data_IF_556846352979
#
_entry.id   IF_556846352979
#
_cell.length_a   1.000
_cell.length_b   1.000
_cell.length_c   1.000
_cell.angle_alpha   90.00
_cell.angle_beta   90.00
_cell.angle_gamma   90.00
#
_symmetry.space_group_name_H-M   'P 1'
#
loop_
_entity.id
_entity.type
_entity.pdbx_description
1 polymer ?
#
# COMPACT_ATOMS: atom_id res chain seq x y z
N UNK A 1 13.02 3.10 18.49
CA UNK A 1 11.81 2.64 19.13
C UNK A 1 12.00 1.13 19.22
N UNK A 2 11.72 0.24 20.72
CA UNK A 2 12.05 -1.52 20.25
C UNK A 2 10.71 -1.34 19.67
N UNK A 3 10.97 -2.93 18.72
CA UNK A 3 10.28 -3.10 17.97
C UNK A 3 8.96 -4.12 19.07
N UNK A 4 7.69 -4.12 18.62
CA UNK A 4 6.56 -4.77 19.08
C UNK A 4 6.78 -6.16 18.20
N UNK A 5 6.32 -6.93 18.99
CA UNK A 5 5.96 -8.45 17.90
C UNK A 5 4.78 -8.42 17.17
N UNK A 6 4.63 -8.89 16.09
CA UNK A 6 3.38 -9.29 15.26
C UNK A 6 2.86 -9.79 15.67
N UNK A 7 1.19 -9.02 16.05
CA UNK A 7 0.24 -9.54 16.39
C UNK A 7 -0.33 -11.24 15.65
N UNK A 8 -0.30 -12.69 16.89
CA UNK A 8 -0.81 -13.90 16.14
C UNK A 8 -2.34 -13.31 16.09
N UNK A 9 -3.01 -13.82 14.60
CA UNK A 9 -4.10 -13.73 14.83
C UNK A 9 -4.60 -15.83 15.38
N UNK A 10 -5.87 -15.35 15.12
CA UNK A 10 -6.60 -16.67 16.43
C UNK A 10 -7.46 -17.28 15.08
N UNK A 11 -8.09 -17.19 13.80
CA UNK A 11 -8.23 -17.84 12.42
C UNK A 11 -6.80 -17.54 11.66
N UNK A 12 -5.35 -17.05 12.25
CA UNK A 12 -4.53 -17.59 11.71
C UNK A 12 -4.42 -16.81 9.79
N UNK A 13 -5.32 -15.94 9.77
CA UNK A 13 -5.84 -15.63 8.29
C UNK A 13 -5.11 -13.76 8.58
N UNK A 14 -4.17 -13.06 7.85
CA UNK A 14 -3.56 -11.95 7.62
C UNK A 14 -3.77 -11.10 6.35
N UNK A 15 -3.91 -9.73 6.87
CA UNK A 15 -3.57 -9.01 5.43
C UNK A 15 -2.18 -8.69 5.52
N UNK A 16 -0.98 -9.09 4.63
CA UNK A 16 0.11 -8.65 3.91
C UNK A 16 0.59 -7.62 3.21
N UNK A 17 1.07 -6.85 3.59
CA UNK A 17 1.50 -5.63 2.82
C UNK A 17 2.95 -5.85 2.52
N UNK A 18 4.46 -5.82 1.30
CA UNK A 18 5.58 -5.67 1.46
C UNK A 18 5.26 -4.45 0.24
N UNK A 19 6.30 -3.67 0.82
CA UNK A 19 6.74 -1.81 -0.02
C UNK A 19 8.42 -2.22 -0.09
N UNK A 20 8.15 -1.40 -1.42
CA UNK A 20 9.54 -0.82 -2.17
C UNK A 20 10.51 0.33 -1.08
N UNK A 21 11.80 0.36 -0.54
CA UNK A 21 12.44 1.16 0.04
C UNK A 21 12.04 2.32 -0.81
N UNK A 22 11.84 3.09 -0.08
CA UNK A 22 11.30 4.69 -0.44
C UNK A 22 10.51 4.74 -1.69
N UNK A 23 9.67 3.60 -1.42
CA UNK A 23 8.51 3.53 -2.40
C UNK A 23 8.79 3.33 -3.90
N UNK A 24 10.06 2.84 -3.88
CA UNK A 24 10.82 2.48 -5.12
C UNK A 24 9.49 1.56 -6.13
N UNK A 25 9.82 1.44 -7.54
CA UNK A 25 8.91 0.34 -8.34
C UNK A 25 9.81 -0.74 -7.91
N UNK A 26 9.34 -1.72 -7.43
CA UNK A 26 9.94 -3.04 -6.99
C UNK A 26 9.25 -4.11 -8.12
N UNK A 27 8.47 -3.46 -9.25
CA UNK A 27 7.86 -3.98 -10.80
C UNK A 27 8.02 -3.33 -11.95
N UNK A 28 9.23 -3.32 -13.04
CA UNK A 28 9.56 -2.58 -13.92
C UNK A 28 9.12 -2.87 -15.22
N UNK A 29 9.44 -4.67 -15.25
CA UNK A 29 8.92 -5.38 -16.73
C UNK A 29 8.02 -6.59 -16.05
N UNK A 30 7.71 -6.90 -17.00
CA UNK A 30 6.39 -7.79 -16.67
C UNK A 30 7.08 -9.28 -16.53
N UNK A 31 8.59 -9.73 -16.51
CA UNK A 31 9.50 -10.75 -15.64
C UNK A 31 9.26 -11.32 -13.99
N UNK A 32 9.09 -9.83 -13.84
CA UNK A 32 9.28 -8.88 -12.62
C UNK A 32 7.73 -9.63 -12.01
N UNK A 33 6.54 -9.41 -12.45
CA UNK A 33 5.46 -10.01 -11.43
C UNK A 33 5.50 -11.39 -11.74
N UNK A 34 5.59 -11.88 -12.87
CA UNK A 34 6.21 -13.53 -13.25
C UNK A 34 6.35 -14.20 -12.51
N UNK A 35 8.27 -13.23 -11.48
CA UNK A 35 8.60 -14.37 -10.90
C UNK A 35 8.03 -14.39 -9.70
N UNK A 36 7.73 -13.30 -9.27
CA UNK A 36 6.76 -12.60 -7.58
C UNK A 36 5.59 -13.88 -7.73
N UNK A 37 4.64 -14.12 -8.87
CA UNK A 37 3.84 -15.07 -8.95
C UNK A 37 4.26 -16.74 -8.50
N UNK A 38 5.39 -16.50 -9.24
CA UNK A 38 6.06 -17.75 -9.35
C UNK A 38 6.14 -18.29 -8.16
N UNK A 39 6.92 -17.14 -7.54
CA UNK A 39 6.88 -17.55 -6.07
C UNK A 39 6.30 -17.92 -4.81
N UNK A 40 5.21 -16.65 -4.79
CA UNK A 40 3.74 -17.13 -4.59
C UNK A 40 3.55 -18.52 -4.77
N UNK A 41 3.36 -19.26 -6.02
CA UNK A 41 3.17 -20.83 -6.12
C UNK A 41 3.54 -21.49 -5.62
N UNK A 42 4.79 -21.02 -5.59
CA UNK A 42 6.18 -22.43 -5.02
C UNK A 42 5.46 -22.71 -3.93
N UNK A 43 5.02 -21.20 -3.15
CA UNK A 43 4.66 -21.23 -1.31
C UNK A 43 3.25 -21.61 -0.70
N UNK A 44 2.40 -21.73 -2.11
CA UNK A 44 0.93 -22.18 -1.97
C UNK A 44 1.43 -24.01 -1.47
N UNK A 45 0.49 -23.76 -0.39
CA UNK A 45 0.28 -25.10 0.70
C UNK A 45 -1.14 -25.11 1.05
N UNK A 46 -1.15 -26.18 1.96
CA UNK A 46 -2.43 -26.43 3.01
C UNK A 46 -1.64 -25.60 4.16
N UNK A 47 -0.96 -25.36 4.36
CA UNK A 47 -0.12 -24.54 5.60
C UNK A 47 0.21 -23.16 5.26
N UNK A 48 0.06 -23.04 4.05
CA UNK A 48 0.12 -21.24 3.37
C UNK A 48 -0.83 -20.86 2.51
N UNK A 49 -2.09 -20.87 2.70
CA UNK A 49 -3.16 -20.49 1.49
C UNK A 49 -3.13 -19.30 1.28
N UNK A 50 -3.30 -18.87 0.12
CA UNK A 50 -3.15 -17.60 -0.41
C UNK A 50 -4.78 -17.12 -0.73
N UNK A 51 -5.55 -16.55 -0.15
CA UNK A 51 -6.44 -16.06 -0.69
C UNK A 51 -7.15 -15.06 -1.64
N UNK A 52 -6.07 -14.13 -1.58
CA UNK A 52 -5.98 -13.47 -2.51
C UNK A 52 -4.72 -12.52 -2.82
N UNK A 53 -3.67 -12.05 -3.96
CA UNK A 53 -3.22 -10.94 -4.05
C UNK A 53 -3.03 -10.10 -5.32
N UNK A 54 -2.86 -8.11 -4.67
CA UNK A 54 -2.50 -7.12 -5.86
C UNK A 54 -1.15 -7.16 -5.89
N UNK A 55 -0.33 -7.32 -7.10
CA UNK A 55 0.99 -7.12 -7.04
C UNK A 55 1.02 -5.42 -7.77
N UNK A 56 1.30 -4.63 -6.84
CA UNK A 56 1.07 -2.81 -7.37
C UNK A 56 2.82 -2.52 -7.66
N UNK A 57 3.07 -1.67 -8.40
CA UNK A 57 4.12 -1.15 -8.98
C UNK A 57 5.22 -1.04 -7.94
N UNK A 58 5.17 -0.80 -6.90
CA UNK A 58 6.00 0.06 -5.96
C UNK A 58 5.56 -1.05 -4.45
N UNK A 59 4.24 -2.14 -4.69
CA UNK A 59 4.12 -2.42 -3.14
C UNK A 59 3.11 -3.63 -3.70
N UNK A 60 2.61 -4.43 -2.39
CA UNK A 60 2.26 -5.90 -2.93
C UNK A 60 1.28 -5.63 -1.70
N UNK A 61 0.34 -6.43 -1.79
CA UNK A 61 -0.98 -7.04 -1.14
C UNK A 61 -0.72 -7.99 -0.90
N UNK A 62 -1.32 -9.22 0.14
CA UNK A 62 -1.95 -10.42 0.12
C UNK A 62 -2.88 -11.04 1.18
N UNK A 63 -3.69 -11.46 1.30
CA UNK A 63 -4.54 -12.05 2.19
C UNK A 63 -4.07 -13.82 2.20
N UNK A 64 -3.42 -14.07 3.51
CA UNK A 64 -2.84 -15.61 3.55
C UNK A 64 -3.65 -16.02 4.92
N UNK A 65 -3.85 -17.46 5.02
CA UNK A 65 -3.92 -18.19 5.86
C UNK A 65 -2.35 -18.70 6.09
N UNK A 66 -2.13 -18.73 7.47
CA UNK A 66 -0.89 -19.44 7.70
C UNK A 66 -0.72 -19.55 9.62
N UNK A 67 -0.41 -20.42 10.06
CA UNK A 67 0.51 -20.52 11.39
C UNK A 67 1.97 -19.87 10.96
N UNK A 68 3.09 -20.21 10.30
CA UNK A 68 4.01 -19.80 9.36
C UNK A 68 4.45 -18.62 9.02
N UNK A 69 3.38 -17.70 9.06
CA UNK A 69 3.30 -16.95 7.98
C UNK A 69 4.37 -15.78 8.01
N UNK A 70 5.54 -15.44 9.12
CA UNK A 70 6.50 -15.07 8.88
C UNK A 70 7.62 -15.52 8.38
N UNK A 71 7.63 -16.77 8.33
CA UNK A 71 8.67 -17.84 7.46
C UNK A 71 8.47 -17.36 5.98
N UNK A 72 7.22 -18.06 5.63
CA UNK A 72 6.48 -18.11 4.50
C UNK A 72 6.96 -16.85 3.72
N UNK A 73 6.39 -15.57 4.17
CA UNK A 73 6.50 -14.52 4.08
C UNK A 73 8.29 -13.81 3.70
N UNK A 74 9.03 -14.17 4.29
CA UNK A 74 10.34 -13.81 4.26
C UNK A 74 11.03 -14.86 3.37
N UNK A 75 10.54 -16.14 2.83
CA UNK A 75 11.49 -16.94 2.56
C UNK A 75 11.11 -16.11 0.64
N UNK A 76 9.50 -15.52 0.52
CA UNK A 76 9.31 -15.12 -0.66
C UNK A 76 10.30 -13.64 -0.89
N UNK A 77 10.10 -12.85 0.11
CA UNK A 77 10.67 -11.51 -0.44
C UNK A 77 11.79 -11.56 -0.23
N UNK A 78 12.96 -12.79 0.32
CA UNK A 78 14.01 -12.49 0.16
C UNK A 78 14.70 -12.81 -1.04
N UNK A 79 13.74 -14.08 -2.00
CA UNK A 79 14.19 -14.52 -3.02
C UNK A 79 13.85 -13.72 -4.07
N UNK A 80 12.93 -13.06 -3.59
CA UNK A 80 12.59 -11.97 -4.99
C UNK A 80 13.50 -10.83 -4.90
N UNK A 81 13.97 -10.38 -3.69
CA UNK A 81 14.95 -9.28 -3.46
C UNK A 81 16.22 -9.75 -3.89
N UNK A 82 17.03 -11.24 -3.65
CA UNK A 82 18.26 -11.14 -4.44
C UNK A 82 18.16 -11.47 -5.83
N UNK A 83 17.31 -12.00 -6.59
CA UNK A 83 16.62 -11.75 -7.93
C UNK A 83 16.67 -10.56 -8.59
N UNK A 84 15.97 -10.01 -7.93
CA UNK A 84 15.79 -8.13 -8.43
C UNK A 84 16.86 -7.50 -8.39
N UNK A 85 17.61 -7.50 -7.36
CA UNK A 85 19.19 -6.96 -7.73
C UNK A 85 19.80 -7.70 -8.37
N UNK A 86 19.96 -8.67 -8.50
CA UNK A 86 20.67 -9.25 -9.70
C UNK A 86 20.00 -9.01 -10.92
N UNK A 87 19.19 -9.10 -11.07
CA UNK A 87 18.28 -8.90 -12.41
C UNK A 87 18.80 -6.91 -12.61
N UNK A 88 18.45 -6.00 -11.78
CA UNK A 88 18.83 -4.90 -12.52
C UNK A 88 20.01 -4.25 -11.67
N UNK A 89 20.78 -4.98 -11.03
CA UNK A 89 22.25 -4.65 -10.61
C UNK A 89 22.66 -3.80 -9.23
N UNK A 90 21.64 -3.83 -9.00
CA UNK A 90 21.33 -3.49 -7.77
C UNK A 90 22.00 -4.34 -6.37
N UNK A 91 22.26 -3.12 -5.51
CA UNK A 91 22.72 -3.37 -4.53
C UNK A 91 21.62 -3.10 -2.51
N UNK A 92 21.83 -3.60 -1.78
CA UNK A 92 21.45 -2.73 -0.67
C UNK A 92 19.82 -3.70 -0.50
N UNK A 93 19.04 -3.08 0.34
CA UNK A 93 17.79 -3.30 0.42
C UNK A 93 16.52 -3.08 -0.34
N UNK A 94 15.36 -3.90 -1.16
CA UNK A 94 14.84 -3.83 -1.89
C UNK A 94 13.23 -3.37 -1.21
N UNK A 95 12.99 -3.87 -0.05
CA UNK A 95 12.02 -3.30 0.71
C UNK A 95 12.08 -2.65 2.00
N UNK A 96 10.93 -1.84 1.87
CA UNK A 96 11.76 -0.49 3.29
C UNK A 96 12.01 -1.14 4.79
N UNK A 97 11.37 -2.14 4.66
CA UNK A 97 11.75 -2.88 6.22
C UNK A 97 10.74 -4.81 6.02
N UNK A 98 10.23 -5.18 6.85
CA UNK A 98 9.91 -6.80 6.87
C UNK A 98 8.74 -6.14 6.89
N UNK A 99 7.63 -7.24 5.98
CA UNK A 99 6.35 -6.99 5.76
C UNK A 99 5.12 -6.47 7.00
N UNK A 100 4.65 -5.55 6.84
CA UNK A 100 3.45 -5.57 7.90
C UNK A 100 2.24 -6.57 7.46
N UNK A 101 1.72 -6.90 8.73
CA UNK A 101 0.29 -7.76 8.43
C UNK A 101 -0.36 -7.16 9.83
N UNK A 102 -1.83 -7.18 9.44
CA UNK A 102 -2.94 -6.93 10.51
C UNK A 102 -3.85 -8.90 10.38
N UNK A 103 -4.34 -8.87 11.15
CA UNK A 103 -4.78 -9.98 11.65
C UNK A 103 -6.14 -9.78 11.16
N UNK A 104 -6.88 -10.79 10.58
CA UNK A 104 -8.37 -10.98 10.23
C UNK A 104 -9.16 -11.65 10.67
N UNK A 105 -9.91 -11.32 11.81
CA UNK A 105 -10.45 -12.51 13.05
C UNK A 105 -12.04 -12.49 12.51
N UNK A 106 -12.87 -11.39 11.50
CA UNK A 106 -13.79 -11.81 11.47
C UNK A 106 -14.41 -12.02 9.54
N UNK A 107 -15.27 -12.69 9.39
CA UNK A 107 -15.40 -12.99 8.02
C UNK A 107 -15.73 -11.21 6.95
N UNK A 108 -16.61 -10.47 7.93
CA UNK A 108 -16.87 -9.19 7.29
C UNK A 108 -15.87 -8.40 7.05
N UNK A 109 -14.66 -8.38 8.07
CA UNK A 109 -13.61 -7.63 7.56
C UNK A 109 -12.50 -8.50 6.53
N UNK A 110 -12.57 -9.53 6.38
CA UNK A 110 -11.97 -10.66 5.30
C UNK A 110 -12.51 -10.04 3.93
N UNK A 111 -13.82 -9.92 3.95
CA UNK A 111 -14.77 -9.49 2.60
C UNK A 111 -14.27 -7.87 2.43
N UNK A 112 -14.27 -6.92 3.25
CA UNK A 112 -13.95 -5.61 3.07
C UNK A 112 -12.30 -5.72 2.50
N UNK A 113 -11.68 -6.49 3.03
CA UNK A 113 -9.99 -6.28 2.89
C UNK A 113 -9.78 -6.91 1.43
N UNK A 114 -10.42 -8.12 1.22
CA UNK A 114 -10.31 -8.75 -0.09
C UNK A 114 -11.22 -7.67 -1.34
N UNK A 115 -12.01 -6.94 -1.11
CA UNK A 115 -12.34 -6.14 -2.05
C UNK A 115 -11.37 -4.92 -1.83
N UNK A 116 -11.25 -4.33 -1.17
CA UNK A 116 -9.97 -3.15 -0.70
C UNK A 116 -9.16 -3.63 -1.92
N UNK A 117 -8.52 -4.85 -1.38
CA UNK A 117 -7.11 -5.29 -1.99
C UNK A 117 -7.27 -5.81 -3.72
N UNK A 118 -8.28 -5.78 -4.40
CA UNK A 118 -8.43 -6.24 -5.94
C UNK A 118 -8.89 -4.41 -6.27
N UNK A 119 -9.37 -4.04 -5.34
CA UNK A 119 -9.86 -2.48 -5.82
C UNK A 119 -8.37 -1.63 -6.28
N UNK A 120 -7.83 -2.05 -5.50
CA UNK A 120 -6.23 -1.11 -5.25
C UNK A 120 -5.97 -0.61 -6.64
N UNK A 121 -5.79 -1.32 -7.67
CA UNK A 121 -5.71 -0.27 -9.02
C UNK A 121 -6.34 0.66 -9.27
N UNK A 122 -7.91 0.21 -9.07
CA UNK A 122 -8.34 1.21 -9.80
C UNK A 122 -8.51 2.52 -8.52
N UNK A 123 -8.49 2.51 -7.66
CA UNK A 123 -8.09 3.72 -6.86
C UNK A 123 -6.62 4.41 -6.90
N UNK A 124 -5.82 3.71 -7.25
CA UNK A 124 -4.12 4.27 -7.71
C UNK A 124 -4.80 4.77 -9.19
N UNK A 125 -5.82 4.65 -9.89
CA UNK A 125 -6.11 5.41 -11.63
C UNK A 125 -5.50 4.39 -12.59
N UNK A 126 -5.12 3.01 -12.08
CA UNK A 126 -4.17 2.17 -13.08
C UNK A 126 -5.39 1.63 -14.06
N UNK A 127 -6.31 1.38 -13.66
CA UNK A 127 -7.76 0.80 -14.83
C UNK A 127 -8.90 1.31 -14.10
N UNK A 128 -10.13 1.13 -14.91
CA UNK A 128 -11.13 1.75 -14.55
C UNK A 128 -12.00 0.90 -13.69
N UNK A 129 -11.73 -0.71 -13.73
CA UNK A 129 -12.32 -1.89 -13.24
C UNK A 129 -11.22 -2.94 -12.97
N UNK A 130 -11.35 -3.58 -11.52
CA UNK A 130 -10.40 -4.76 -10.64
C UNK A 130 -10.24 -5.45 -11.81
N UNK A 131 -11.77 -6.27 -12.75
CA UNK A 131 -11.22 -7.00 -13.76
C UNK A 131 -10.19 -7.22 -14.95
N UNK A 132 -10.19 -5.75 -14.96
CA UNK A 132 -8.86 -5.31 -16.20
C UNK A 132 -7.29 -5.28 -15.88
N UNK A 133 -7.26 -5.44 -14.50
CA UNK A 133 -5.76 -5.61 -13.85
C UNK A 133 -4.86 -6.95 -14.14
N UNK A 134 -4.30 -7.20 -14.59
CA UNK A 134 -3.41 -8.56 -14.88
C UNK A 134 -2.60 -8.83 -14.03
N UNK A 135 -2.39 -8.48 -13.02
CA UNK A 135 -1.20 -8.70 -11.67
C UNK A 135 -1.99 -9.00 -10.15
N UNK A 136 -3.15 -8.79 -10.68
CA UNK A 136 -4.34 -9.32 -9.58
C UNK A 136 -4.75 -10.71 -9.67
N UNK A 137 -5.18 -11.48 -8.17
CA UNK A 137 -6.00 -12.93 -8.29
C UNK A 137 -7.51 -12.68 -8.83
N UNK A 138 -7.83 -11.42 -9.13
CA UNK A 138 -9.11 -11.08 -9.81
C UNK A 138 -9.85 -12.16 -11.10
N UNK A 139 -8.88 -12.48 -12.11
CA UNK A 139 -9.34 -13.10 -12.48
C UNK A 139 -9.11 -14.95 -12.51
N UNK A 140 -9.12 -15.19 -10.95
CA UNK A 140 -8.26 -16.38 -10.69
C UNK A 140 -9.91 -16.99 -10.03
N UNK A 141 -10.76 -16.38 -9.47
CA UNK A 141 -11.94 -16.21 -8.94
C UNK A 141 -13.27 -16.84 -10.16
N UNK A 142 -12.99 -16.54 -11.44
CA UNK A 142 -13.93 -17.08 -12.31
C UNK A 142 -13.20 -18.10 -13.38
N UNK A 143 -12.02 -18.55 -12.89
CA UNK A 143 -11.40 -19.80 -13.97
C UNK A 143 -11.78 -20.80 -13.51
N UNK A 144 -12.51 -21.54 -14.47
CA UNK A 144 -12.42 -23.17 -14.05
C UNK A 144 -11.18 -23.74 -13.75
N UNK A 145 -10.03 -23.33 -14.31
CA UNK A 145 -8.94 -23.79 -14.45
C UNK A 145 -8.29 -23.89 -12.64
N UNK A 146 -7.19 -25.07 -11.89
CA UNK A 146 -6.82 -25.30 -11.24
C UNK A 146 -5.59 -23.70 -10.80
N UNK A 147 -6.05 -23.30 -9.71
CA UNK A 147 -5.51 -22.24 -9.16
C UNK A 147 -4.62 -22.16 -8.28
N UNK A 148 -3.52 -21.87 -7.95
CA UNK A 148 -2.64 -22.07 -6.55
C UNK A 148 -3.99 -20.77 -5.36
N UNK A 149 -4.61 -20.32 -5.74
CA UNK A 149 -5.36 -19.06 -4.92
C UNK A 149 -6.30 -20.34 -4.52
N UNK A 150 -6.40 -20.27 -3.09
CA UNK A 150 -7.80 -20.64 -2.40
C UNK A 150 -9.22 -19.75 -2.79
N UNK A 151 -10.12 -20.19 -3.57
CA UNK A 151 -11.14 -19.90 -3.75
C UNK A 151 -12.59 -20.31 -3.03
N UNK A 152 -12.13 -21.51 -2.31
CA UNK A 152 -13.45 -22.50 -1.72
C UNK A 152 -13.98 -21.18 -0.31
N UNK A 153 -13.76 -20.55 0.22
CA UNK A 153 -13.43 -19.32 0.79
C UNK A 153 -15.12 -18.50 0.23
N UNK A 154 -14.88 -18.18 -1.15
CA UNK A 154 -15.93 -17.47 -1.54
C UNK A 154 -17.48 -18.17 -1.43
N UNK A 155 -17.41 -19.37 -1.53
CA UNK A 155 -18.62 -20.20 -1.96
C UNK A 155 -19.54 -20.11 -0.57
N UNK A 156 -19.01 -19.42 0.36
CA UNK A 156 -19.68 -19.16 2.22
C UNK A 156 -20.52 -17.80 1.87
N UNK A 157 -19.54 -16.62 0.92
CA UNK A 157 -20.11 -15.49 0.81
C UNK A 157 -20.93 -15.35 -0.74
N UNK A 158 -20.97 -15.84 -1.67
CA UNK A 158 -21.53 -15.62 -2.97
C UNK A 158 -22.04 -17.05 -4.02
N UNK A 159 -22.89 -16.82 -3.92
CA UNK A 159 -23.91 -18.40 -4.14
C UNK A 159 -23.80 -18.05 -6.14
N UNK A 160 -23.26 -16.72 -6.55
CA UNK A 160 -23.89 -16.70 -7.72
C UNK A 160 -22.41 -16.01 -8.24
N UNK A 161 -21.29 -15.66 -8.89
CA UNK A 161 -20.59 -15.18 -9.87
C UNK A 161 -20.70 -13.33 -9.44
N UNK A 162 -22.13 -13.41 -10.09
CA UNK A 162 -22.91 -11.79 -10.48
C UNK A 162 -22.89 -11.30 -8.89
N UNK A 163 -22.92 -12.00 -7.80
CA UNK A 163 -23.14 -11.17 -6.83
C UNK A 163 -21.99 -10.24 -6.32
N UNK A 164 -20.51 -12.01 -6.62
CA UNK A 164 -19.01 -10.87 -6.44
C UNK A 164 -18.96 -9.73 -7.52
N UNK A 165 -19.18 -10.15 -8.59
CA UNK A 165 -18.99 -9.06 -9.44
C UNK A 165 -19.47 -7.79 -9.02
N UNK A 166 -21.11 -7.79 -8.60
CA UNK A 166 -21.83 -6.32 -8.06
C UNK A 166 -20.57 -6.04 -6.38
N UNK A 167 -20.76 -6.91 -5.53
CA UNK A 167 -20.35 -6.91 -4.21
C UNK A 167 -18.43 -6.17 -5.10
N UNK A 168 -17.60 -6.51 -5.64
CA UNK A 168 -16.40 -5.63 -5.95
C UNK A 168 -16.56 -4.53 -7.11
N UNK A 169 -17.47 -4.25 -7.68
CA UNK A 169 -18.48 -2.95 -7.71
C UNK A 169 -18.73 -1.51 -6.87
N UNK A 170 -18.91 -2.42 -5.98
CA UNK A 170 -19.16 -1.21 -4.72
C UNK A 170 -17.65 -0.76 -4.03
N UNK A 171 -17.95 0.49 -4.68
CA UNK A 171 -16.65 1.35 -3.93
C UNK A 171 -16.50 1.38 -2.54
N UNK A 172 -15.27 1.18 -2.49
CA UNK A 172 -14.90 0.78 -0.75
C UNK A 172 -14.31 2.00 -0.02
N UNK A 173 -14.94 2.65 1.15
CA UNK A 173 -14.84 3.63 1.84
C UNK A 173 -14.06 3.56 3.18
N UNK A 174 -13.12 2.34 3.18
CA UNK A 174 -12.91 1.58 4.53
C UNK A 174 -10.75 1.73 4.58
N UNK A 175 -10.77 2.16 5.62
CA UNK A 175 -9.36 2.62 6.61
C UNK A 175 -8.13 1.32 6.28
N UNK A 176 -7.17 0.83 5.53
CA UNK A 176 -6.79 0.00 5.47
C UNK A 176 -5.03 0.65 5.64
N UNK A 177 -4.26 -0.72 6.28
CA UNK A 177 -2.67 -0.41 6.42
C UNK A 177 -1.89 0.45 6.24
N UNK A 178 -1.82 0.37 4.71
CA UNK A 178 -1.16 1.18 3.69
C UNK A 178 -1.81 2.32 3.10
N UNK A 179 -3.26 2.55 3.33
CA UNK A 179 -3.66 3.93 3.19
C UNK A 179 -2.80 4.35 4.17
N UNK A 180 -1.39 5.21 3.74
CA UNK A 180 -0.49 6.25 4.83
C UNK A 180 -2.01 6.77 5.22
N UNK A 181 -1.63 6.74 7.01
CA UNK A 181 -2.16 7.90 7.56
C UNK A 181 -1.48 9.14 7.23
N UNK A 182 -1.06 10.12 6.42
CA UNK A 182 -0.94 10.86 5.62
C UNK A 182 -2.66 11.56 4.85
N UNK A 183 -3.49 12.31 6.00
CA UNK A 183 -4.12 12.86 5.86
C UNK A 183 -3.53 13.77 4.81
N UNK A 184 -4.27 13.72 3.20
CA UNK A 184 -4.14 14.43 2.17
C UNK A 184 -4.78 15.96 2.32
N UNK A 185 -4.00 16.81 2.59
CA UNK A 185 -3.76 18.17 3.31
C UNK A 185 -4.32 18.60 1.76
N UNK A 186 -5.40 19.09 1.60
CA UNK A 186 -5.51 20.55 0.19
C UNK A 186 -5.06 21.76 0.54
N UNK A 187 -5.22 22.51 -0.55
CA UNK A 187 -4.33 24.10 -0.38
C UNK A 187 -5.04 24.60 1.14
N UNK A 188 -6.73 24.49 0.90
CA UNK A 188 -6.79 25.67 1.61
C UNK A 188 -6.95 25.28 2.93
N UNK A 189 -7.07 24.06 3.45
CA UNK A 189 -6.52 23.42 5.09
C UNK A 189 -5.26 23.67 5.59
N UNK A 190 -4.08 23.78 4.47
CA UNK A 190 -2.81 23.79 4.39
C UNK A 190 -2.60 25.58 4.94
N UNK A 191 -3.52 26.12 3.78
CA UNK A 191 -4.13 27.55 4.23
C UNK A 191 -4.26 27.81 5.73
N UNK A 192 -5.32 27.51 6.19
CA UNK A 192 -6.01 27.68 7.44
C UNK A 192 -5.38 27.36 8.39
N UNK A 193 -4.10 26.16 8.70
CA UNK A 193 -3.01 25.56 9.43
C UNK A 193 -2.01 27.21 9.66
N UNK A 194 -1.46 27.76 7.96
CA UNK A 194 -0.97 28.64 8.35
C UNK A 194 -0.91 30.22 8.44
N UNK A 195 -2.40 30.66 8.37
CA UNK A 195 -2.98 31.73 9.23
C UNK A 195 -3.30 31.53 10.59
N UNK A 196 -3.32 30.66 10.82
CA UNK A 196 -3.39 29.82 12.54
C UNK A 196 -2.44 30.48 13.22
N UNK A 197 -1.38 30.28 12.93
CA UNK A 197 -0.13 30.56 12.67
C UNK A 197 0.60 31.88 12.81
N UNK A 198 0.19 32.79 11.70
CA UNK A 198 0.26 34.13 11.15
C UNK A 198 -0.44 34.95 12.13
N UNK A 199 -1.95 34.62 12.43
CA UNK A 199 -2.52 35.51 13.70
C UNK A 199 -2.75 36.43 12.19
N UNK A 200 -2.59 38.19 12.19
CA UNK A 200 -2.70 38.79 11.47
C UNK A 200 -1.69 39.29 10.75
N UNK A 201 -0.23 38.87 11.46
CA UNK A 201 0.87 39.32 10.05
C UNK A 201 0.60 38.72 9.03
N UNK A 202 1.18 39.50 7.85
CA UNK A 202 1.34 39.00 6.59
C UNK A 202 2.84 37.66 6.42
N UNK A 203 2.82 36.90 5.20
CA UNK A 203 4.21 35.82 5.46
C UNK A 203 5.77 36.69 5.17
N UNK A 204 5.05 37.82 4.33
CA UNK A 204 6.24 38.77 4.25
C UNK A 204 6.89 40.02 5.73
N UNK A 205 5.83 39.75 6.66
CA UNK A 205 6.24 40.71 7.60
C UNK A 205 7.15 39.76 8.54
N UNK A 206 7.43 38.60 8.58
CA UNK A 206 8.07 37.32 9.47
C UNK A 206 9.68 37.49 8.81
N UNK A 207 10.17 37.49 9.97
CA UNK A 207 11.66 37.44 9.68
C UNK A 207 11.85 36.08 8.58
N UNK A 208 13.13 35.86 8.38
CA UNK A 208 13.68 34.97 7.39
C UNK A 208 13.96 33.63 8.01
N UNK A 209 14.28 33.25 9.35
CA UNK A 209 14.05 32.24 10.25
C UNK A 209 13.05 32.22 10.60
N UNK A 210 12.10 32.81 10.96
CA UNK A 210 10.03 32.25 11.50
C UNK A 210 9.97 31.97 10.28
N UNK A 211 10.00 32.34 9.06
CA UNK A 211 9.91 31.83 7.57
C UNK A 211 10.45 30.44 7.42
N UNK A 212 11.12 29.87 7.54
CA UNK A 212 12.19 28.88 7.95
C UNK A 212 11.56 27.57 8.74
N UNK A 213 11.09 28.08 10.01
CA UNK A 213 10.97 27.49 10.96
C UNK A 213 9.43 27.03 10.74
N UNK A 214 8.13 28.31 9.96
CA UNK A 214 7.23 28.03 9.39
C UNK A 214 6.76 26.89 8.14
N UNK A 215 7.67 27.43 7.35
CA UNK A 215 7.75 25.93 6.31
C UNK A 215 8.23 24.72 6.62
N UNK A 216 9.29 24.82 7.87
CA UNK A 216 9.25 23.33 7.91
C UNK A 216 8.39 22.87 9.32
N UNK A 217 8.12 23.28 9.73
CA UNK A 217 6.67 22.61 10.70
C UNK A 217 5.40 22.13 9.58
N UNK A 218 4.77 23.22 8.57
CA UNK A 218 3.68 22.90 8.06
C UNK A 218 4.45 21.56 7.21
N UNK A 219 5.59 21.62 6.96
CA UNK A 219 6.18 20.30 6.00
C UNK A 219 6.12 19.07 7.08
N UNK A 220 6.57 19.08 8.36
CA UNK A 220 6.15 18.06 9.40
C UNK A 220 4.87 17.83 9.70
N UNK A 221 3.68 18.56 9.73
CA UNK A 221 2.69 18.46 9.86
C UNK A 221 1.88 17.72 8.92
N UNK A 222 2.24 18.13 7.79
CA UNK A 222 1.15 17.98 6.12
C UNK A 222 1.99 17.33 5.64
N UNK A 223 3.14 16.96 5.65
CA UNK A 223 3.58 16.60 4.33
C UNK A 223 3.63 16.66 2.96
N UNK A 224 3.36 18.48 2.37
CA UNK A 224 3.06 18.75 1.51
C UNK A 224 4.26 19.05 1.10
N UNK A 225 3.72 19.04 -0.57
CA UNK A 225 5.16 18.94 -1.75
C UNK A 225 5.84 20.52 -1.56
N UNK A 226 7.17 20.60 -1.89
CA UNK A 226 7.68 22.17 -2.38
C UNK A 226 6.64 22.89 -3.13
N UNK A 227 5.68 22.12 -4.28
CA UNK A 227 4.82 23.35 -4.93
C UNK A 227 3.44 23.48 -4.23
N UNK A 228 2.78 22.64 -3.11
CA UNK A 228 1.51 22.88 -2.67
C UNK A 228 2.31 24.35 -1.83
N UNK A 229 3.57 23.83 -0.87
CA UNK A 229 3.51 24.73 0.09
C UNK A 229 4.13 26.07 -0.16
N UNK A 230 4.99 26.15 -1.66
CA UNK A 230 4.73 27.64 -2.27
C UNK A 230 3.57 28.55 -2.53
N UNK A 231 2.80 27.18 -2.87
CA UNK A 231 1.59 27.98 -3.95
C UNK A 231 0.53 28.52 -2.58
N UNK A 232 0.60 28.10 -1.41
CA UNK A 232 -0.08 28.23 -0.09
C UNK A 232 0.85 29.37 0.67
N UNK A 233 1.95 29.42 0.90
CA UNK A 233 2.59 30.20 1.56
C UNK A 233 3.21 31.84 0.53
N UNK A 234 3.32 31.34 -0.60
CA UNK A 234 3.74 32.57 -1.59
C UNK A 234 5.47 32.29 -1.34
N UNK A 235 5.95 31.68 -0.46
CA UNK A 235 7.37 31.60 -1.09
C UNK A 235 7.61 31.16 -1.88
N UNK A 236 8.64 31.53 -2.62
CA UNK A 236 9.41 30.73 -3.98
C UNK A 236 10.08 29.40 -3.56
N UNK A 237 10.09 28.77 -4.35
CA UNK A 237 10.25 27.11 -4.90
C UNK A 237 11.53 26.64 -4.11
N UNK A 238 11.96 27.73 -4.61
CA UNK A 238 13.90 27.36 -4.46
C UNK A 238 14.07 27.48 -2.70
N UNK A 239 13.68 28.58 -2.15
CA UNK A 239 13.30 28.61 -0.54
C UNK A 239 12.84 27.65 0.10
N UNK A 240 11.66 27.60 -0.45
CA UNK A 240 10.83 26.20 0.40
C UNK A 240 11.27 24.81 -0.04
N UNK A 241 12.05 24.83 -1.23
CA UNK A 241 13.28 22.99 -1.48
C UNK A 241 14.46 23.49 -0.60
N UNK A 242 14.93 24.60 -0.42
CA UNK A 242 16.52 24.70 0.31
C UNK A 242 16.14 25.04 2.10
N UNK A 243 15.29 25.49 2.73
CA UNK A 243 14.57 25.38 3.73
C UNK A 243 14.31 23.70 4.61
N UNK A 244 15.20 23.19 4.51
CA UNK A 244 14.88 20.94 4.67
C UNK A 244 15.70 21.40 6.30
N UNK A 245 15.17 20.95 7.33
CA UNK A 245 15.64 20.02 8.13
C UNK A 245 15.17 18.84 7.76
#
# INVERSE_FOLDING_TARGET
>A
MPRHARQRSVTHVYHVILRGINRMMIFCENDDWQFFLHLLKQQASEKFRIYCYCLMTNHIHLIVESEELSRGVHRIATRYAMWFNHKYKRCGYLFQDRFKSEVIEDEIYLLQCFRYILQNPVKAGICTKASLYTWSSYCNYFSSYSSFIYTEFLNTFFKKEKDFENYISIVDEGQYMDIDQLKKWNNQEIKDICNQKLGNKGIMELSQEDRILLIQELRQKTHASVRQLSKVTGISRYNVRYWKK
#
